data_IF_499980742538
#
_entry.id   IF_499980742538
#
_cell.length_a   1.000
_cell.length_b   1.000
_cell.length_c   1.000
_cell.angle_alpha   90.00
_cell.angle_beta   90.00
_cell.angle_gamma   90.00
#
_symmetry.space_group_name_H-M   'P 1'
#
loop_
_entity.id
_entity.type
_entity.pdbx_description
1 polymer ?
#
# COMPACT_ATOMS: atom_id res chain seq x y z
N UNK A 1 21.21 4.52 -11.17
CA UNK A 1 21.21 5.87 -11.10
C UNK A 1 20.83 6.73 -9.85
N UNK A 2 21.68 6.97 -9.21
CA UNK A 2 21.08 7.61 -8.00
C UNK A 2 21.15 9.17 -7.98
N UNK A 3 19.99 9.33 -7.44
CA UNK A 3 19.59 11.03 -7.51
C UNK A 3 20.71 11.36 -6.00
N UNK A 4 21.17 12.75 -6.68
CA UNK A 4 22.18 13.62 -5.01
C UNK A 4 21.27 13.22 -4.00
N UNK A 5 19.96 13.11 -3.10
CA UNK A 5 19.62 12.78 -2.52
C UNK A 5 19.35 11.42 -1.57
N UNK A 6 20.17 10.10 -1.72
CA UNK A 6 19.64 8.94 -1.34
C UNK A 6 18.44 8.42 -1.81
N UNK A 7 17.82 8.73 -2.28
CA UNK A 7 16.32 8.46 -3.00
C UNK A 7 16.66 7.44 -4.14
N UNK A 8 16.01 6.14 -3.86
CA UNK A 8 15.98 5.40 -4.89
C UNK A 8 14.80 5.26 -5.65
N UNK A 9 14.88 5.37 -6.95
CA UNK A 9 13.90 5.36 -7.78
C UNK A 9 13.53 3.89 -8.24
N UNK A 10 12.13 3.01 -8.42
CA UNK A 10 12.01 2.10 -8.56
C UNK A 10 10.80 2.26 -9.58
N UNK A 11 11.00 1.58 -10.72
CA UNK A 11 9.65 1.08 -11.74
C UNK A 11 8.82 0.57 -11.44
N UNK A 12 8.01 0.16 -11.28
CA UNK A 12 6.99 -0.34 -10.63
C UNK A 12 5.83 -1.28 -12.41
N UNK A 13 5.18 -1.95 -11.48
CA UNK A 13 3.60 -2.02 -12.91
C UNK A 13 2.68 -2.60 -11.83
N UNK A 14 1.42 -1.40 -11.95
CA UNK A 14 0.29 -1.51 -11.49
C UNK A 14 -0.50 -1.81 -11.67
N UNK A 15 -1.57 -2.95 -11.93
CA UNK A 15 -3.08 -3.02 -13.21
C UNK A 15 -2.44 -2.82 -14.39
N UNK A 16 -1.29 -3.31 -14.90
CA UNK A 16 -0.80 -3.20 -16.32
C UNK A 16 -0.63 -1.70 -17.13
N UNK A 17 -0.19 -0.85 -16.02
CA UNK A 17 -0.09 0.41 -15.85
C UNK A 17 1.56 0.88 -15.59
N UNK A 18 3.14 1.65 -15.50
CA UNK A 18 3.85 1.92 -15.27
C UNK A 18 3.77 2.75 -14.70
N UNK A 19 4.72 2.61 -13.08
CA UNK A 19 4.61 4.09 -12.25
C UNK A 19 5.82 3.97 -11.70
N UNK A 20 6.46 4.98 -12.13
CA UNK A 20 7.68 5.64 -11.06
C UNK A 20 7.91 6.00 -10.06
N UNK A 21 8.36 5.42 -8.80
CA UNK A 21 8.05 5.80 -7.58
C UNK A 21 9.39 6.17 -7.41
N UNK A 22 9.16 7.25 -5.82
CA UNK A 22 11.02 7.66 -5.66
C UNK A 22 10.49 7.75 -4.21
N UNK A 23 11.47 7.28 -3.74
CA UNK A 23 11.16 6.78 -2.10
C UNK A 23 12.85 6.62 -1.20
N UNK A 24 13.03 6.86 0.12
CA UNK A 24 13.36 6.30 0.80
C UNK A 24 14.06 4.77 1.02
N UNK A 25 12.85 4.34 1.15
CA UNK A 25 12.87 2.59 0.63
C UNK A 25 13.46 1.75 -0.18
N UNK A 26 14.06 0.39 0.64
CA UNK A 26 14.52 -0.23 -0.73
C UNK A 26 13.42 -0.56 -1.86
N UNK A 27 14.63 -0.82 -3.63
CA UNK A 27 13.36 -1.12 -4.29
C UNK A 27 12.48 -2.93 -3.69
N UNK A 28 12.98 -3.67 -3.03
CA UNK A 28 12.26 -4.69 -2.78
C UNK A 28 11.18 -4.44 -2.05
N UNK A 29 10.89 -3.49 -1.05
CA UNK A 29 10.20 -2.57 -0.24
C UNK A 29 8.82 -2.42 -1.77
N UNK A 30 9.03 -1.35 -2.35
CA UNK A 30 8.68 -1.29 -3.27
C UNK A 30 7.74 -1.82 -3.78
N UNK A 31 8.67 -2.72 -4.34
CA UNK A 31 8.18 -3.90 -5.22
C UNK A 31 7.56 -4.65 -4.61
N UNK A 32 7.20 -5.48 -3.44
CA UNK A 32 6.56 -6.25 -2.53
C UNK A 32 5.17 -5.06 -2.59
N UNK A 33 4.98 -3.92 -1.96
CA UNK A 33 3.91 -2.93 -1.96
C UNK A 33 3.39 -2.86 -2.84
N UNK A 34 3.88 -2.73 -3.74
CA UNK A 34 3.48 -2.52 -6.12
C UNK A 34 2.45 -4.22 -5.99
N UNK A 35 2.74 -5.10 -5.30
CA UNK A 35 2.62 -6.95 -5.66
C UNK A 35 0.76 -6.16 -5.03
N UNK A 36 1.24 -5.76 -3.75
CA UNK A 36 0.28 -6.11 -2.85
C UNK A 36 -0.83 -5.04 -3.17
N UNK A 37 -0.65 -4.28 -3.96
CA UNK A 37 -1.79 -3.57 -4.31
C UNK A 37 -2.48 -3.52 -5.78
N UNK A 38 -1.65 -4.60 -6.46
CA UNK A 38 -2.26 -5.47 -7.45
C UNK A 38 -3.16 -6.36 -7.55
N UNK A 39 -2.76 -6.92 -6.46
CA UNK A 39 -3.06 -8.17 -5.83
C UNK A 39 -4.62 -8.07 -5.24
N UNK A 40 -4.86 -6.63 -4.63
CA UNK A 40 -5.95 -5.65 -3.90
C UNK A 40 -6.98 -5.37 -5.10
N UNK A 41 -6.58 -4.63 -6.08
CA UNK A 41 -7.08 -4.34 -7.03
C UNK A 41 -7.90 -4.99 -7.80
N UNK A 42 -7.30 -6.61 -8.12
CA UNK A 42 -7.41 -7.43 -8.34
C UNK A 42 -8.77 -8.85 -7.98
N UNK A 43 -8.81 -8.22 -6.57
CA UNK A 43 -9.45 -8.66 -5.75
C UNK A 43 -10.99 -8.30 -5.50
N UNK A 44 -10.81 -6.87 -5.68
CA UNK A 44 -11.72 -5.76 -5.62
C UNK A 44 -13.04 -5.80 -6.94
N UNK A 45 -11.86 -5.77 -8.14
CA UNK A 45 -12.38 -6.28 -9.75
C UNK A 45 -13.26 -7.71 -9.96
N UNK A 46 -12.99 -8.90 -9.15
CA UNK A 46 -13.21 -9.75 -9.25
C UNK A 46 -15.06 -9.67 -8.38
N UNK A 47 -15.09 -8.84 -7.30
CA UNK A 47 -16.19 -8.98 -6.68
C UNK A 47 -17.40 -7.46 -7.20
N UNK A 48 -16.34 -6.74 -8.13
CA UNK A 48 -17.79 -6.00 -8.65
C UNK A 48 -16.81 -5.59 -9.77
N UNK A 49 -17.61 -5.97 -11.05
CA UNK A 49 -16.76 -6.19 -12.45
C UNK A 49 -17.13 -4.71 -13.13
N UNK A 50 -18.15 -3.79 -12.80
CA UNK A 50 -18.60 -2.90 -13.24
C UNK A 50 -17.81 -1.59 -13.07
N UNK A 51 -16.76 -1.79 -12.22
CA UNK A 51 -15.56 -0.31 -11.69
C UNK A 51 -14.68 -0.17 -13.16
N UNK A 52 -14.73 1.35 -13.27
CA UNK A 52 -13.66 1.81 -14.19
C UNK A 52 -12.54 1.60 -13.21
N UNK A 53 -11.27 1.62 -13.97
CA UNK A 53 -9.56 1.21 -13.29
C UNK A 53 -9.33 2.87 -12.25
N UNK A 54 -9.65 3.89 -12.15
CA UNK A 54 -9.61 5.13 -11.20
C UNK A 54 -10.65 4.63 -10.39
N UNK A 55 -11.98 4.58 -10.33
CA UNK A 55 -12.74 3.86 -9.44
C UNK A 55 -12.40 2.61 -8.56
N UNK A 56 -12.26 2.06 -9.22
CA UNK A 56 -11.15 0.89 -8.46
C UNK A 56 -9.80 0.92 -8.09
N UNK A 57 -9.19 1.94 -8.42
CA UNK A 57 -7.84 2.50 -7.80
C UNK A 57 -8.06 3.27 -6.15
N UNK A 58 -9.36 3.96 -6.69
CA UNK A 58 -9.54 4.66 -5.18
C UNK A 58 -10.07 3.90 -4.09
N UNK A 59 -11.13 2.89 -4.60
CA UNK A 59 -11.74 2.46 -3.46
C UNK A 59 -10.59 1.20 -2.76
N UNK A 60 -9.46 0.36 -4.10
CA UNK A 60 -8.85 0.00 -3.09
C UNK A 60 -7.98 0.75 -2.14
N UNK A 61 -7.45 2.03 -2.65
CA UNK A 61 -7.01 2.95 -1.84
C UNK A 61 -7.48 3.68 -0.13
N UNK A 62 -8.79 3.81 -0.41
CA UNK A 62 -9.55 3.54 1.11
C UNK A 62 -9.83 2.35 1.68
N UNK A 63 -10.20 1.02 1.12
CA UNK A 63 -10.15 -0.08 1.77
C UNK A 63 -8.65 -0.41 2.57
N UNK A 64 -7.18 0.12 1.90
CA UNK A 64 -6.41 0.00 2.48
C UNK A 64 -6.15 0.98 3.74
N UNK A 65 -6.31 2.18 3.20
CA UNK A 65 -6.09 2.97 4.35
C UNK A 65 -7.02 3.05 5.84
N UNK A 66 -8.01 2.37 5.23
CA UNK A 66 -9.16 1.67 6.45
C UNK A 66 -8.41 0.68 7.18
N UNK A 67 -7.83 -0.43 6.92
CA UNK A 67 -7.25 -1.15 7.48
C UNK A 67 -5.98 -1.24 8.26
N UNK A 68 -5.39 -0.01 7.91
CA UNK A 68 -4.10 0.23 8.11
C UNK A 68 -4.57 0.92 9.35
N UNK A 69 -5.47 1.74 9.31
CA UNK A 69 -6.29 2.85 10.61
C UNK A 69 -6.77 1.81 11.95
N UNK A 70 -7.14 1.05 11.57
CA UNK A 70 -7.82 -0.44 11.84
C UNK A 70 -6.68 -1.08 13.27
N UNK A 71 -5.63 -1.25 12.38
CA UNK A 71 -4.16 -1.96 12.87
C UNK A 71 -3.36 -1.19 13.64
N UNK A 72 -3.21 0.44 13.40
CA UNK A 72 -3.06 1.13 14.54
C UNK A 72 -3.46 1.57 15.64
N UNK A 73 -5.09 1.36 15.45
CA UNK A 73 -5.89 1.77 16.84
C UNK A 73 -5.63 0.22 17.76
N UNK A 74 -5.97 -1.07 17.10
CA UNK A 74 -5.74 -1.99 17.84
C UNK A 74 -3.76 -2.29 18.32
N UNK A 75 -3.12 -1.74 18.01
CA UNK A 75 -1.59 -1.68 18.12
C UNK A 75 -1.40 -0.16 19.57
N UNK A 76 -2.28 0.94 19.13
CA UNK A 76 -2.19 1.59 20.60
C UNK A 76 -3.12 1.30 21.61
N UNK A 77 -3.73 0.08 20.91
CA UNK A 77 -4.82 -0.27 22.83
C UNK A 77 -4.29 -1.27 23.19
N UNK A 78 -3.05 -1.87 22.49
CA UNK A 78 -1.88 -3.08 23.15
C UNK A 78 -1.33 -2.85 23.57
N UNK A 79 -0.64 -1.32 23.12
CA UNK A 79 0.43 -0.71 23.60
C UNK A 79 0.04 0.14 25.31
N UNK A 80 -1.22 0.28 25.35
CA UNK A 80 -1.88 1.27 26.41
C UNK A 80 -2.14 0.10 27.51
N UNK A 81 -2.53 -1.60 27.41
CA UNK A 81 -2.90 -2.72 28.07
C UNK A 81 -1.43 -3.04 28.76
N UNK A 82 -0.41 -2.82 28.06
CA UNK A 82 0.93 -3.49 28.44
C UNK A 82 1.51 -2.19 29.22
N UNK A 83 1.39 -1.22 29.14
CA UNK A 83 1.82 0.19 30.20
C UNK A 83 0.56 0.12 31.56
N UNK A 84 -0.46 -0.62 31.51
CA UNK A 84 -1.29 -0.50 32.50
C UNK A 84 -0.87 -2.12 33.08
N UNK A 85 0.04 -3.31 32.67
CA UNK A 85 0.66 -4.33 33.72
C UNK A 85 1.51 -4.23 33.87
N UNK A 86 2.45 -2.82 33.44
CA UNK A 86 3.86 -2.80 34.05
C UNK A 86 3.82 -1.79 35.54
#
# INVERSE_FOLDING_TARGET
MTDSRGKVRTTVEIYGEQYTIVGDKSHQHILEVSKLVDEKMNEIKGINTYLDTKRLAVLTAVNIVNDYVMIKKELEDLKKKLREEE
#
